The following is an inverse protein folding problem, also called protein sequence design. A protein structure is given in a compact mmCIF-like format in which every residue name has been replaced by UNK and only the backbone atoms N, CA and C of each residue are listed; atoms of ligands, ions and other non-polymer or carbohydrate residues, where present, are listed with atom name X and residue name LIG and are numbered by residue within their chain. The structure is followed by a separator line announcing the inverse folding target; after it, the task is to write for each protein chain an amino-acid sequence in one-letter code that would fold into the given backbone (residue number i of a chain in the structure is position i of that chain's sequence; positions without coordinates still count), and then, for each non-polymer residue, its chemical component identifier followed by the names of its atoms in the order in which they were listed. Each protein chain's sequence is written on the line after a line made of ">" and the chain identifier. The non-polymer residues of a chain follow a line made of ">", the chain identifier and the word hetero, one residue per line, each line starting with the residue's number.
data_IF_506645412813
#
_entry.id   IF_506645412813
#
_cell.length_a   1.000
_cell.length_b   1.000
_cell.length_c   1.000
_cell.angle_alpha   90.00
_cell.angle_beta   90.00
_cell.angle_gamma   90.00
#
_symmetry.space_group_name_H-M   'P 1'
#
loop_
_entity.id
_entity.type
_entity.pdbx_description
1 polymer ?
#
# COMPACT_ATOMS: atom_id res chain seq x y z
N UNK A 1 -6.53 4.72 -1.29
CA UNK A 1 -6.90 3.72 -2.87
C UNK A 1 -6.56 4.05 -3.32
N UNK A 2 -6.57 3.35 -4.68
CA UNK A 2 -6.25 3.19 -6.34
C UNK A 2 -7.52 3.18 -6.83
N UNK A 3 -7.44 4.20 -8.17
CA UNK A 3 -8.78 3.50 -8.96
C UNK A 3 -7.78 3.90 -10.30
N UNK A 4 -8.38 2.68 -11.18
CA UNK A 4 -7.61 2.61 -12.82
C UNK A 4 -8.67 2.79 -13.68
N UNK A 5 -8.31 3.39 -14.57
CA UNK A 5 -9.09 2.82 -16.09
C UNK A 5 -8.26 1.29 -16.86
N UNK A 6 -9.19 0.51 -16.96
CA UNK A 6 -9.25 -0.36 -17.82
C UNK A 6 -8.55 0.66 -19.50
N UNK A 7 -7.38 -0.97 -19.80
CA UNK A 7 -6.70 -0.59 -20.72
C UNK A 7 -7.56 -0.77 -22.19
N UNK A 8 -8.41 -1.59 -21.97
CA UNK A 8 -9.30 -2.02 -22.91
C UNK A 8 -10.51 -1.24 -23.26
N UNK A 9 -10.96 -0.30 -22.46
CA UNK A 9 -12.03 0.82 -22.44
C UNK A 9 -11.67 1.66 -23.94
N UNK A 10 -12.94 1.27 -24.81
CA UNK A 10 -13.57 2.79 -25.55
C UNK A 10 -13.31 3.99 -25.63
N UNK A 11 -13.65 4.41 -23.83
CA UNK A 11 -13.79 5.64 -23.48
C UNK A 11 -12.71 6.45 -22.31
N UNK A 12 -11.07 5.63 -22.52
CA UNK A 12 -10.07 5.78 -22.07
C UNK A 12 -9.87 7.19 -20.99
N UNK A 13 -10.33 8.35 -21.92
CA UNK A 13 -10.08 9.93 -21.98
C UNK A 13 -11.18 10.17 -21.26
N UNK A 14 -12.35 9.88 -21.41
CA UNK A 14 -13.73 10.45 -20.62
C UNK A 14 -13.61 9.70 -19.29
N UNK A 15 -13.15 8.61 -18.98
CA UNK A 15 -13.25 8.02 -17.83
C UNK A 15 -11.80 8.46 -17.03
N UNK A 16 -10.86 8.86 -17.57
CA UNK A 16 -9.96 9.56 -16.61
C UNK A 16 -10.02 11.20 -16.01
N UNK A 17 -10.69 11.72 -16.93
CA UNK A 17 -11.90 12.75 -16.87
C UNK A 17 -12.79 12.80 -15.93
N UNK A 18 -13.44 11.30 -15.39
CA UNK A 18 -14.41 11.15 -14.18
C UNK A 18 -13.76 10.83 -13.15
N UNK A 19 -12.51 10.00 -13.42
CA UNK A 19 -11.11 10.14 -12.41
C UNK A 19 -11.25 11.08 -11.82
N UNK A 20 -10.22 12.09 -12.34
CA UNK A 20 -10.14 13.52 -12.02
C UNK A 20 -11.19 14.16 -10.93
N UNK A 21 -12.78 14.01 -11.63
CA UNK A 21 -13.41 14.53 -11.28
C UNK A 21 -13.55 13.83 -9.36
N UNK A 22 -13.33 12.19 -9.44
CA UNK A 22 -13.78 11.58 -8.15
C UNK A 22 -12.78 11.90 -7.28
N UNK A 23 -11.79 12.91 -7.62
CA UNK A 23 -10.77 12.94 -6.86
C UNK A 23 -10.28 14.37 -6.26
N UNK A 24 -11.76 15.14 -6.42
CA UNK A 24 -11.93 16.41 -6.21
C UNK A 24 -11.94 16.64 -4.45
N UNK A 25 -11.98 17.68 -3.43
CA UNK A 25 -11.65 17.45 -2.28
C UNK A 25 -13.69 17.41 -2.47
N UNK A 26 -14.49 18.09 -2.78
CA UNK A 26 -15.60 17.67 -2.57
C UNK A 26 -16.42 16.38 -2.90
N UNK A 27 -15.92 15.62 -4.12
CA UNK A 27 -16.37 14.11 -4.41
C UNK A 27 -15.65 13.23 -3.19
N UNK A 28 -14.40 13.72 -2.88
CA UNK A 28 -13.70 12.58 -1.96
C UNK A 28 -14.61 12.81 -0.33
N UNK A 29 -14.45 14.22 -0.02
CA UNK A 29 -15.57 13.97 1.26
C UNK A 29 -17.14 13.66 1.59
N UNK A 30 -17.47 13.20 0.29
CA UNK A 30 -18.62 13.33 0.00
C UNK A 30 -18.91 11.62 0.20
N UNK A 31 -17.78 11.42 0.01
CA UNK A 31 -17.65 9.04 -0.15
C UNK A 31 -17.47 8.84 0.57
N UNK A 32 -15.88 9.46 2.04
CA UNK A 32 -15.49 9.30 2.54
C UNK A 32 -15.66 9.25 3.65
N UNK A 33 -16.32 8.26 4.98
CA UNK A 33 -16.44 8.43 6.06
C UNK A 33 -15.52 7.47 6.69
N UNK A 34 -15.28 6.35 6.56
CA UNK A 34 -13.92 5.71 7.51
C UNK A 34 -12.81 5.12 6.98
N UNK A 35 -12.06 5.84 5.83
CA UNK A 35 -10.80 6.16 5.48
C UNK A 35 -9.94 6.99 5.18
N UNK A 36 -9.12 7.28 5.46
CA UNK A 36 -7.98 8.73 4.72
C UNK A 36 -8.51 9.32 3.82
N UNK A 37 -8.21 9.89 3.69
CA UNK A 37 -8.70 10.94 2.41
C UNK A 37 -7.24 10.70 1.49
N UNK A 38 -7.18 10.13 0.26
CA UNK A 38 -6.14 10.17 -0.90
C UNK A 38 -5.08 11.57 -0.93
N UNK A 39 -5.91 12.42 -0.52
CA UNK A 39 -4.91 13.61 -1.23
C UNK A 39 -4.52 14.59 0.74
N UNK A 40 -3.29 14.81 0.05
CA UNK A 40 -2.36 15.52 1.59
C UNK A 40 -2.96 16.69 1.67
N UNK A 41 -3.68 17.53 1.07
CA UNK A 41 -4.29 18.86 1.67
C UNK A 41 -5.31 18.72 2.35
N UNK A 42 -5.65 17.69 2.26
CA UNK A 42 -7.07 17.47 3.28
C UNK A 42 -7.02 16.67 4.64
N UNK A 43 -5.15 16.95 4.86
CA UNK A 43 -4.99 16.14 6.08
C UNK A 43 -5.76 16.76 6.75
N UNK A 44 -5.83 18.20 7.24
CA UNK A 44 -5.76 18.93 8.42
C UNK A 44 -7.42 19.05 8.37
N UNK A 45 -8.49 18.16 7.81
CA UNK A 45 -9.95 17.81 7.92
C UNK A 45 -10.00 16.57 8.58
N UNK A 46 -8.76 15.47 8.61
CA UNK A 46 -8.98 14.39 9.35
C UNK A 46 -8.38 14.30 10.73
N UNK A 47 -7.53 14.90 10.71
CA UNK A 47 -6.25 15.14 12.09
C UNK A 47 -7.12 14.98 13.52
N UNK A 48 -8.28 15.77 13.47
CA UNK A 48 -9.19 15.90 14.70
C UNK A 48 -10.14 14.56 14.86
N UNK A 49 -10.54 13.55 14.02
CA UNK A 49 -10.86 12.32 14.06
C UNK A 49 -10.59 11.28 15.32
N UNK A 50 -11.05 10.82 16.04
CA UNK A 50 -10.37 9.78 17.06
C UNK A 50 -9.76 8.60 16.71
N UNK A 51 -10.11 8.33 15.29
CA UNK A 51 -9.69 6.54 14.96
C UNK A 51 -8.82 7.28 13.68
N UNK A 52 -8.81 7.95 13.16
CA UNK A 52 -8.10 8.69 11.71
C UNK A 52 -6.94 9.46 11.93
N UNK A 53 -7.41 10.11 13.24
CA UNK A 53 -6.14 11.32 13.21
C UNK A 53 -4.75 10.95 14.01
N UNK A 54 -4.29 9.45 14.46
CA UNK A 54 -3.34 8.97 14.50
C UNK A 54 -2.71 8.55 13.41
N UNK A 55 -3.36 8.32 12.46
CA UNK A 55 -2.45 8.08 11.32
C UNK A 55 -2.26 9.15 10.31
N UNK A 56 -3.36 10.28 10.50
CA UNK A 56 -3.07 11.03 9.51
C UNK A 56 -1.90 11.54 9.89
N UNK A 57 -1.37 11.57 11.32
CA UNK A 57 -0.81 12.88 11.50
C UNK A 57 0.56 12.00 11.60
N UNK A 58 1.04 10.71 10.91
CA UNK A 58 1.71 9.99 10.86
C UNK A 58 2.19 9.77 9.25
N UNK A 59 1.38 9.89 8.25
CA UNK A 59 0.95 9.48 7.17
C UNK A 59 2.32 9.93 6.11
N UNK A 60 2.92 11.26 6.91
CA UNK A 60 3.51 11.82 5.76
C UNK A 60 5.58 10.92 5.84
N UNK A 61 5.47 10.14 7.13
CA UNK A 61 6.49 9.20 7.28
C UNK A 61 6.12 7.68 6.33
N UNK A 62 4.85 7.47 6.12
CA UNK A 62 4.56 5.82 5.38
C UNK A 62 5.43 5.74 4.35
N UNK A 63 5.89 4.49 3.95
CA UNK A 63 6.45 4.45 3.09
C UNK A 63 5.89 2.85 2.51
N UNK A 64 5.33 3.01 1.46
CA UNK A 64 4.74 1.78 0.78
C UNK A 64 5.78 0.66 0.77
N UNK A 65 5.13 -0.64 0.60
CA UNK A 65 5.73 -1.98 0.88
C UNK A 65 5.01 -2.98 0.64
N UNK A 66 5.34 -4.12 -0.20
CA UNK A 66 5.11 -5.05 -0.56
C UNK A 66 4.41 -6.03 0.49
N UNK A 67 3.90 -5.64 1.37
CA UNK A 67 2.95 -6.72 2.24
C UNK A 67 1.42 -6.37 2.26
N UNK A 68 0.89 -6.10 1.37
CA UNK A 68 -0.97 -6.06 1.59
C UNK A 68 -1.31 -7.75 0.98
N UNK A 69 -1.44 -7.98 2.20
CA UNK A 69 -2.34 -9.42 1.68
C UNK A 69 -3.63 -9.11 1.28
N UNK A 70 -4.31 -7.60 1.26
CA UNK A 70 -5.45 -8.00 0.42
C UNK A 70 -5.27 -7.36 -1.00
N UNK A 71 -3.87 -7.43 -1.56
CA UNK A 71 -4.05 -7.14 -2.63
C UNK A 71 -4.13 -8.64 -3.65
N UNK A 72 -4.08 -9.50 -3.26
CA UNK A 72 -4.70 -10.71 -4.00
C UNK A 72 -4.14 -11.15 -5.25
N UNK A 73 -3.20 -10.90 -5.06
CA UNK A 73 -2.04 -10.60 -6.36
C UNK A 73 -1.23 -12.08 -7.09
N UNK A 74 -1.34 -12.71 -5.91
CA UNK A 74 -0.59 -14.14 -6.37
C UNK A 74 0.80 -13.58 -6.97
N UNK A 75 1.18 -12.91 -6.25
CA UNK A 75 2.27 -11.89 -7.32
C UNK A 75 3.12 -11.58 -5.61
N UNK A 76 3.36 -10.12 -5.94
CA UNK A 76 4.89 -9.74 -5.31
C UNK A 76 4.48 -9.43 -3.78
N UNK A 77 3.18 -9.30 -3.74
CA UNK A 77 2.50 -9.22 -1.96
C UNK A 77 2.56 -10.20 -1.56
N UNK A 78 2.15 -11.48 -2.29
CA UNK A 78 1.99 -12.84 -1.63
C UNK A 78 3.16 -13.39 -1.44
N UNK A 79 4.56 -13.09 -2.41
CA UNK A 79 5.40 -13.40 -2.19
C UNK A 79 6.37 -13.08 -1.13
N UNK A 80 6.62 -12.11 -1.11
CA UNK A 80 7.26 -11.30 -0.23
C UNK A 80 6.15 -11.25 1.35
N UNK A 81 5.58 -11.27 1.67
CA UNK A 81 4.53 -11.50 3.23
C UNK A 81 4.75 -12.99 3.27
N UNK A 82 4.52 -14.16 2.20
CA UNK A 82 5.37 -15.55 2.78
C UNK A 82 6.50 -16.19 3.03
N UNK A 83 7.93 -14.90 2.76
CA UNK A 83 9.21 -14.59 3.03
C UNK A 83 9.22 -14.09 4.16
N UNK A 84 8.20 -13.04 4.50
CA UNK A 84 8.46 -12.46 5.91
C UNK A 84 7.74 -13.32 7.42
N UNK A 85 6.91 -14.12 6.66
CA UNK A 85 6.04 -15.18 7.78
C UNK A 85 7.00 -16.46 8.09
N UNK A 86 8.10 -16.77 6.95
CA UNK A 86 8.87 -17.81 6.96
C UNK A 86 9.74 -16.92 8.38
N UNK A 87 10.23 -15.78 8.31
CA UNK A 87 11.18 -15.35 9.25
C UNK A 87 11.02 -15.41 10.68
N UNK A 88 9.28 -14.69 10.34
CA UNK A 88 8.47 -14.63 11.82
C UNK A 88 8.17 -16.09 12.31
N UNK A 89 7.85 -16.53 11.72
CA UNK A 89 8.04 -17.87 12.65
C UNK A 89 9.19 -18.89 13.22
N UNK A 90 10.08 -18.66 12.12
CA UNK A 90 11.83 -18.68 12.86
C UNK A 90 11.92 -17.88 14.02
N UNK A 91 11.76 -16.68 14.45
CA UNK A 91 11.87 -16.02 15.51
C UNK A 91 10.70 -16.14 16.91
N UNK A 92 9.58 -16.75 16.14
CA UNK A 92 8.25 -17.64 17.23
C UNK A 92 9.03 -18.88 17.60
N UNK A 93 9.78 -19.47 17.15
CA UNK A 93 10.27 -20.94 17.25
C UNK A 93 11.65 -20.56 18.14
N UNK A 94 12.16 -19.42 18.72
CA UNK A 94 13.24 -18.94 19.17
C UNK A 94 14.68 -18.90 18.64
N UNK A 95 14.43 -18.49 16.94
CA UNK A 95 15.34 -18.37 16.65
C UNK A 95 15.81 -16.75 16.95
N UNK A 96 16.84 -16.01 16.59
CA UNK A 96 18.19 -14.71 16.97
C UNK A 96 16.79 -13.30 15.57
N UNK A 97 15.88 -12.57 16.29
CA UNK A 97 15.50 -11.72 15.05
C UNK A 97 16.60 -11.15 14.13
N UNK A 98 17.78 -10.84 14.86
CA UNK A 98 18.43 -10.10 13.29
C UNK A 98 19.35 -11.16 12.10
N UNK A 99 19.10 -12.50 12.77
CA UNK A 99 19.71 -13.48 12.02
C UNK A 99 18.55 -14.03 11.02
N UNK A 100 17.46 -13.84 11.53
CA UNK A 100 15.79 -14.57 10.74
C UNK A 100 15.79 -12.95 9.46
N UNK A 101 15.91 -12.09 10.19
CA UNK A 101 15.79 -10.57 8.96
C UNK A 101 17.27 -10.70 7.58
N UNK A 102 18.92 -11.10 8.41
CA UNK A 102 19.47 -11.66 7.46
C UNK A 102 19.67 -12.60 6.40
N UNK A 103 18.72 -13.63 6.97
CA UNK A 103 18.49 -14.80 6.33
C UNK A 103 17.54 -14.71 5.23
N UNK A 104 16.54 -13.72 5.35
CA UNK A 104 15.80 -13.61 4.30
C UNK A 104 15.99 -12.49 3.21
N UNK A 105 17.15 -11.55 3.34
CA UNK A 105 18.03 -10.85 2.44
C UNK A 105 17.70 -11.16 1.17
N UNK A 106 18.29 -11.90 0.63
CA UNK A 106 18.85 -12.40 -0.73
C UNK A 106 17.50 -12.63 -1.49
N UNK A 107 16.28 -13.39 -0.42
CA UNK A 107 14.94 -13.65 -0.95
C UNK A 107 14.25 -12.29 -1.35
N UNK A 108 14.48 -11.35 -0.43
CA UNK A 108 14.03 -9.95 -1.06
C UNK A 108 14.26 -9.50 -2.11
N UNK A 109 15.35 -9.27 -2.38
CA UNK A 109 16.21 -9.19 -4.22
C UNK A 109 15.71 -9.60 -4.96
N UNK A 110 15.87 -11.28 -4.81
CA UNK A 110 15.44 -12.02 -6.13
C UNK A 110 13.71 -11.65 -6.30
N UNK A 111 12.93 -11.71 -5.44
CA UNK A 111 11.24 -11.04 -5.78
C UNK A 111 11.12 -9.84 -6.06
N UNK A 112 11.80 -8.75 -5.42
CA UNK A 112 12.04 -7.46 -6.41
C UNK A 112 11.95 -7.73 -7.72
N UNK A 113 13.54 -8.72 -8.34
CA UNK A 113 14.08 -8.70 -9.31
C UNK A 113 13.38 -9.74 -10.57
N UNK A 114 12.51 -10.43 -9.99
CA UNK A 114 11.35 -10.75 -10.57
C UNK A 114 10.27 -10.13 -11.31
N UNK A 115 9.85 -9.22 -10.56
CA UNK A 115 8.96 -8.36 -10.78
C UNK A 115 9.37 -6.98 -10.75
N UNK A 116 11.11 -6.47 -11.21
CA UNK A 116 11.48 -5.95 -11.87
C UNK A 116 10.94 -4.43 -10.96
N UNK A 117 11.10 -4.39 -9.35
CA UNK A 117 10.59 -3.79 -8.31
C UNK A 117 12.10 -2.81 -7.91
N UNK A 118 13.30 -3.88 -8.23
CA UNK A 118 14.48 -3.53 -7.65
C UNK A 118 14.78 -2.25 -8.35
N UNK A 119 14.06 -1.53 -9.19
CA UNK A 119 14.94 -0.38 -9.58
C UNK A 119 13.60 1.57 -9.27
N UNK A 120 13.45 1.29 -8.25
CA UNK A 120 12.09 2.77 -7.52
C UNK A 120 13.19 3.19 -6.84
#
# INVERSE_FOLDING_TARGET
>A
WAIAVSARSQNQKKAWEFVKYLSTPEVIQARSTTLPYPRQDMAGLQVGDPILGAYISQAAYFKGWYLNSDARDAGINDEMVKLYEGALNSVLQGGDSRGALQAIQPGIGQILDKYQASKK
#
